data_IF_522198113758
#
_entry.id   IF_522198113758
#
_cell.length_a   1.000
_cell.length_b   1.000
_cell.length_c   1.000
_cell.angle_alpha   90.00
_cell.angle_beta   90.00
_cell.angle_gamma   90.00
#
_symmetry.space_group_name_H-M   'P 1'
#
loop_
_entity.id
_entity.type
_entity.pdbx_description
1 polymer ?
#
# COMPACT_ATOMS: atom_id res chain seq x y z
N UNK A 1 23.42 -4.32 -6.80
CA UNK A 1 25.25 -3.91 -7.07
C UNK A 1 25.67 -3.74 -8.17
N UNK A 2 26.12 -2.70 -8.21
CA UNK A 2 26.48 -2.21 -9.51
C UNK A 2 27.83 -1.57 -9.13
N UNK A 3 28.28 -1.49 -10.33
CA UNK A 3 29.68 -0.84 -10.82
C UNK A 3 29.27 0.87 -10.61
N UNK A 4 30.11 2.11 -10.71
CA UNK A 4 29.55 3.36 -10.54
C UNK A 4 28.85 3.94 -11.85
N UNK A 5 29.53 3.27 -12.98
CA UNK A 5 28.91 3.29 -14.39
C UNK A 5 27.92 2.70 -14.76
N UNK A 6 27.16 1.58 -13.81
CA UNK A 6 26.11 0.57 -13.60
C UNK A 6 26.92 -0.23 -14.86
N UNK A 7 27.87 -0.60 -15.62
CA UNK A 7 27.84 -1.54 -16.82
C UNK A 7 27.69 -2.87 -15.91
N UNK A 8 28.64 -3.39 -14.96
CA UNK A 8 28.49 -4.34 -14.18
C UNK A 8 27.51 -4.10 -12.68
N UNK A 9 26.58 -5.03 -13.15
CA UNK A 9 25.76 -5.53 -12.17
C UNK A 9 24.86 -6.83 -11.59
N UNK A 10 24.68 -6.67 -10.48
CA UNK A 10 23.10 -7.97 -10.20
C UNK A 10 21.83 -7.51 -9.39
N UNK A 11 20.83 -8.21 -9.84
CA UNK A 11 20.17 -7.49 -9.33
C UNK A 11 18.68 -9.06 -8.88
N UNK A 12 18.18 -9.15 -8.28
CA UNK A 12 17.20 -10.19 -8.02
C UNK A 12 15.89 -9.04 -7.90
N UNK A 13 14.64 -9.56 -8.10
CA UNK A 13 13.09 -8.95 -8.51
C UNK A 13 12.12 -9.81 -8.75
N UNK A 14 11.33 -9.34 -7.96
CA UNK A 14 9.84 -10.29 -7.94
C UNK A 14 8.79 -9.51 -8.84
N UNK A 15 8.88 -10.05 -9.89
CA UNK A 15 7.54 -9.47 -11.22
C UNK A 15 6.55 -10.55 -10.91
N UNK A 16 5.18 -10.09 -11.20
CA UNK A 16 4.24 -10.40 -11.31
C UNK A 16 4.05 -12.46 -9.86
N UNK A 17 4.59 -12.16 -9.10
CA UNK A 17 4.73 -13.37 -8.01
C UNK A 17 5.97 -14.07 -8.00
N UNK A 18 6.64 -14.02 -9.39
CA UNK A 18 7.81 -15.19 -10.08
C UNK A 18 9.67 -14.00 -9.51
N UNK A 19 9.97 -14.84 -9.17
CA UNK A 19 11.76 -14.15 -9.19
C UNK A 19 12.72 -14.45 -10.45
N UNK A 20 13.10 -13.20 -10.60
CA UNK A 20 14.21 -12.35 -11.59
C UNK A 20 15.44 -12.57 -11.56
N UNK A 21 16.23 -13.33 -11.51
CA UNK A 21 17.66 -12.58 -11.38
C UNK A 21 18.26 -12.25 -12.87
N UNK A 22 18.98 -11.10 -12.87
CA UNK A 22 19.95 -10.95 -13.66
C UNK A 22 21.25 -9.78 -13.04
N UNK A 23 21.89 -10.00 -14.30
CA UNK A 23 23.71 -9.70 -13.95
C UNK A 23 23.80 -9.11 -15.75
N UNK A 24 24.72 -8.42 -15.49
CA UNK A 24 25.72 -8.23 -16.58
C UNK A 24 27.77 -7.86 -16.12
N UNK A 25 28.31 -9.03 -16.42
CA UNK A 25 29.59 -8.48 -16.41
C UNK A 25 30.25 -7.62 -17.33
N UNK A 26 29.66 -6.76 -17.96
CA UNK A 26 29.89 -5.83 -18.51
C UNK A 26 29.85 -5.94 -20.50
N UNK A 27 29.81 -7.28 -20.21
CA UNK A 27 29.81 -7.68 -21.67
C UNK A 27 28.37 -8.17 -22.30
N UNK A 28 27.08 -8.21 -21.81
CA UNK A 28 26.15 -8.47 -21.87
C UNK A 28 25.02 -8.91 -21.04
N UNK A 29 23.97 -8.33 -20.88
CA UNK A 29 22.90 -8.99 -19.83
C UNK A 29 22.58 -10.25 -19.92
N UNK A 30 22.56 -10.77 -18.90
CA UNK A 30 22.05 -12.66 -18.90
C UNK A 30 20.71 -12.38 -17.19
N UNK A 31 19.62 -13.05 -18.15
CA UNK A 31 18.12 -13.12 -17.34
C UNK A 31 18.02 -14.13 -17.34
N UNK A 32 17.92 -14.83 -15.77
CA UNK A 32 17.20 -16.24 -14.80
C UNK A 32 16.13 -15.80 -14.54
N UNK A 33 14.72 -16.67 -14.70
CA UNK A 33 13.79 -16.91 -13.89
C UNK A 33 13.14 -18.29 -13.44
N UNK A 34 12.29 -17.63 -11.84
CA UNK A 34 12.15 -19.25 -11.19
C UNK A 34 10.45 -19.53 -11.58
N UNK A 35 9.67 -20.69 -12.08
CA UNK A 35 8.36 -20.94 -12.06
C UNK A 35 7.87 -20.49 -10.39
N UNK A 36 8.19 -20.59 -9.76
CA UNK A 36 7.50 -20.46 -8.07
C UNK A 36 6.50 -19.23 -7.91
N UNK A 37 5.96 -19.65 -7.48
CA UNK A 37 5.26 -17.87 -6.88
C UNK A 37 5.53 -17.88 -5.33
N UNK A 38 5.85 -16.34 -4.99
CA UNK A 38 6.41 -16.39 -3.82
C UNK A 38 5.16 -15.53 -3.12
N UNK A 39 4.12 -15.05 -3.61
CA UNK A 39 3.16 -14.21 -3.32
C UNK A 39 2.07 -14.64 -2.23
N UNK A 40 2.38 -15.49 -1.41
CA UNK A 40 1.65 -16.32 -0.80
C UNK A 40 1.41 -16.40 0.85
N UNK A 41 2.54 -15.40 1.41
CA UNK A 41 2.80 -14.78 2.43
C UNK A 41 3.56 -15.66 3.15
N UNK A 42 3.71 -16.76 2.93
CA UNK A 42 4.41 -17.52 3.89
C UNK A 42 6.29 -17.15 3.57
N UNK A 43 7.16 -17.72 4.38
CA UNK A 43 8.70 -17.48 4.23
C UNK A 43 9.41 -18.25 2.89
N UNK A 44 9.98 -17.87 2.25
CA UNK A 44 10.71 -18.79 0.91
C UNK A 44 12.09 -18.70 1.37
N UNK A 45 12.90 -19.54 0.82
CA UNK A 45 14.61 -19.68 0.80
C UNK A 45 15.14 -19.06 -0.62
N UNK A 46 15.71 -18.36 -0.51
CA UNK A 46 15.57 -17.70 -2.14
C UNK A 46 17.51 -17.85 -2.15
N UNK A 47 17.91 -18.50 -3.11
CA UNK A 47 19.53 -18.33 -3.23
C UNK A 47 20.07 -18.10 -4.99
N UNK A 48 20.60 -16.88 -5.29
CA UNK A 48 21.05 -16.73 -6.38
C UNK A 48 22.54 -17.37 -6.83
N UNK A 49 22.79 -17.94 -7.75
CA UNK A 49 23.64 -18.42 -7.98
C UNK A 49 24.61 -18.27 -9.40
N UNK A 50 26.19 -17.64 -9.61
CA UNK A 50 26.46 -17.85 -10.59
C UNK A 50 28.19 -18.53 -10.27
N UNK A 51 27.80 -19.69 -11.42
CA UNK A 51 28.84 -20.44 -11.17
C UNK A 51 29.33 -20.58 -12.96
N UNK A 52 30.96 -21.18 -13.35
CA UNK A 52 30.98 -21.27 -14.43
C UNK A 52 30.80 -21.15 -15.66
N UNK A 53 30.55 -19.48 -15.69
CA UNK A 53 29.61 -19.12 -17.12
C UNK A 53 27.99 -19.93 -17.08
N UNK A 54 27.54 -19.91 -15.72
CA UNK A 54 25.90 -20.34 -15.61
C UNK A 54 25.27 -19.48 -14.66
N UNK A 55 24.33 -18.46 -14.69
CA UNK A 55 23.53 -18.82 -13.95
C UNK A 55 22.04 -19.31 -13.80
N UNK A 56 21.94 -19.01 -12.26
CA UNK A 56 20.78 -20.22 -11.80
C UNK A 56 20.13 -19.91 -10.42
N UNK A 57 19.44 -19.93 -9.95
CA UNK A 57 18.46 -19.75 -8.91
C UNK A 57 17.56 -21.09 -8.56
N UNK A 58 17.74 -20.97 -7.14
CA UNK A 58 17.22 -21.75 -6.45
C UNK A 58 15.93 -21.48 -5.30
N UNK A 59 14.55 -21.78 -5.45
CA UNK A 59 13.92 -21.10 -4.49
C UNK A 59 13.06 -22.85 -3.68
N UNK A 60 13.55 -22.47 -2.36
CA UNK A 60 12.67 -23.73 -2.09
C UNK A 60 13.47 -25.19 -1.58
N UNK A 61 14.58 -25.44 -2.41
CA UNK A 61 15.31 -26.53 -2.49
C UNK A 61 15.23 -26.86 -3.85
N UNK A 62 14.55 -25.87 -5.15
CA UNK A 62 13.92 -26.14 -6.43
C UNK A 62 14.73 -25.44 -7.00
N UNK A 63 15.61 -25.83 -8.19
CA UNK A 63 16.83 -25.09 -8.95
C UNK A 63 15.90 -24.51 -10.17
N UNK A 64 15.85 -23.55 -10.80
CA UNK A 64 15.54 -23.49 -11.99
C UNK A 64 16.22 -23.65 -13.15
N UNK A 65 16.38 -23.77 -14.48
CA UNK A 65 17.12 -24.18 -15.70
C UNK A 65 18.32 -23.35 -15.80
N UNK A 66 19.50 -23.66 -15.90
CA UNK A 66 20.11 -23.51 -15.63
C UNK A 66 20.98 -22.46 -16.95
N UNK A 67 21.32 -20.86 -17.38
CA UNK A 67 21.25 -20.60 -17.97
C UNK A 67 22.95 -20.01 -18.13
N UNK A 68 23.35 -20.22 -19.32
CA UNK A 68 25.09 -20.23 -20.02
C UNK A 68 24.86 -18.29 -20.37
N UNK A 69 26.23 -17.67 -19.49
CA UNK A 69 26.19 -16.10 -19.59
C UNK A 69 25.86 -15.84 -21.18
N UNK A 70 25.72 -14.99 -21.14
CA UNK A 70 26.10 -13.88 -22.67
C UNK A 70 27.78 -12.80 -22.42
N UNK A 71 28.46 -12.88 -23.12
CA UNK A 71 29.84 -12.32 -23.30
C UNK A 71 30.68 -13.39 -23.10
N UNK A 72 32.21 -12.71 -23.10
CA UNK A 72 33.25 -13.75 -22.49
C UNK A 72 33.49 -13.02 -21.58
N UNK A 73 33.37 -11.75 -20.77
CA UNK A 73 33.53 -11.47 -19.49
C UNK A 73 33.44 -12.56 -18.35
N UNK A 74 34.07 -12.62 -17.50
CA UNK A 74 34.62 -13.63 -16.61
C UNK A 74 34.05 -13.09 -14.86
N UNK A 75 34.49 -11.70 -14.52
CA UNK A 75 34.51 -11.13 -13.41
C UNK A 75 33.15 -9.89 -13.24
N UNK A 76 32.73 -9.89 -11.77
CA UNK A 76 31.48 -9.06 -11.64
C UNK A 76 32.14 -7.78 -10.91
N UNK A 77 32.54 -6.86 -11.68
CA UNK A 77 33.08 -5.88 -10.70
C UNK A 77 31.92 -4.59 -10.11
N UNK A 78 32.18 -4.41 -8.96
CA UNK A 78 31.25 -3.93 -8.11
C UNK A 78 31.39 -2.72 -7.01
N UNK A 79 30.68 -1.70 -6.52
CA UNK A 79 31.21 -0.77 -6.05
C UNK A 79 30.85 -1.43 -4.18
N UNK A 80 31.57 -2.73 -4.27
CA UNK A 80 31.15 -3.41 -3.22
C UNK A 80 29.98 -3.02 -1.79
N UNK A 81 29.03 -2.15 -2.22
CA UNK A 81 27.75 -1.75 -1.90
C UNK A 81 26.76 -3.29 -2.50
N UNK A 82 25.97 -3.54 -1.64
CA UNK A 82 24.68 -4.19 -1.38
C UNK A 82 23.32 -3.34 -0.96
N UNK A 83 22.52 -3.17 -2.02
CA UNK A 83 21.36 -2.60 -1.65
C UNK A 83 19.94 -3.70 -1.56
N UNK A 84 19.30 -3.50 -0.29
CA UNK A 84 18.47 -4.25 0.23
C UNK A 84 17.22 -4.25 0.46
N UNK A 85 16.16 -4.84 -0.30
CA UNK A 85 14.40 -4.21 -0.17
C UNK A 85 14.44 -3.37 -1.23
N UNK A 86 15.58 -2.32 -1.34
CA UNK A 86 15.10 -1.14 -2.34
C UNK A 86 16.30 -0.33 -2.89
N UNK A 87 15.91 1.10 -3.59
CA UNK A 87 16.73 1.72 -4.08
C UNK A 87 16.82 2.88 -3.34
N UNK A 88 17.70 4.14 -2.85
CA UNK A 88 18.09 5.39 -2.72
C UNK A 88 17.27 5.96 -3.24
N UNK A 89 16.53 7.08 -3.07
CA UNK A 89 15.73 8.30 -3.61
C UNK A 89 16.16 8.70 -4.80
N UNK A 90 17.47 8.67 -4.87
CA UNK A 90 18.23 9.50 -5.72
C UNK A 90 19.06 8.66 -6.67
N UNK A 91 19.08 7.66 -6.48
CA UNK A 91 19.77 6.71 -7.00
C UNK A 91 19.27 6.19 -8.68
N UNK A 92 19.44 5.68 -9.72
CA UNK A 92 18.64 6.13 -10.63
C UNK A 92 19.65 4.51 -11.55
N UNK A 93 18.91 3.65 -11.21
CA UNK A 93 19.44 2.20 -11.84
C UNK A 93 18.80 2.25 -13.54
N UNK A 94 19.73 1.77 -14.17
CA UNK A 94 20.20 2.38 -15.48
C UNK A 94 19.76 0.59 -16.54
N UNK A 95 19.58 -0.24 -16.22
CA UNK A 95 19.58 -1.49 -16.66
C UNK A 95 19.12 -2.47 -16.54
N UNK A 96 18.05 -2.50 -15.35
CA UNK A 96 17.14 -3.37 -14.56
C UNK A 96 15.42 -3.06 -14.59
N UNK A 97 15.38 -2.52 -16.32
CA UNK A 97 14.11 -2.11 -16.57
C UNK A 97 12.98 -1.46 -15.41
N UNK A 98 12.30 -1.60 -15.22
CA UNK A 98 11.24 -0.56 -14.69
C UNK A 98 10.68 -0.74 -13.44
N UNK A 99 11.33 -2.04 -12.36
CA UNK A 99 11.23 -2.40 -11.24
C UNK A 99 12.03 -1.95 -10.51
N UNK A 100 11.98 -0.96 -10.28
CA UNK A 100 13.13 -0.56 -9.36
C UNK A 100 12.57 0.20 -7.47
N UNK A 101 11.34 0.05 -7.61
CA UNK A 101 10.83 0.22 -5.85
C UNK A 101 11.05 -0.59 -5.23
N UNK A 102 10.82 -0.66 -3.78
CA UNK A 102 11.05 -1.04 -2.96
C UNK A 102 9.86 -2.51 -2.72
N UNK A 103 10.82 -3.51 -2.31
CA UNK A 103 9.95 -4.65 -2.00
C UNK A 103 8.84 -4.69 -1.07
N UNK A 104 7.01 -4.96 -1.14
CA UNK A 104 6.98 -4.80 -0.06
C UNK A 104 7.19 -6.44 0.98
N UNK A 105 7.65 -6.53 1.46
CA UNK A 105 8.13 -7.57 2.00
C UNK A 105 9.22 -8.27 3.40
N UNK A 106 8.94 -9.43 3.77
CA UNK A 106 10.27 -9.35 5.17
C UNK A 106 11.15 -9.72 4.45
N UNK A 107 12.24 -9.31 4.56
CA UNK A 107 13.57 -10.02 4.63
C UNK A 107 14.62 -10.12 6.14
N UNK A 108 14.71 -11.91 5.95
CA UNK A 108 15.31 -12.33 7.35
C UNK A 108 16.66 -12.23 7.10
N UNK A 109 17.52 -13.59 7.35
CA UNK A 109 19.08 -13.73 7.34
C UNK A 109 19.35 -13.56 5.68
N UNK A 110 20.20 -13.01 5.33
CA UNK A 110 21.49 -12.15 3.98
C UNK A 110 22.41 -12.83 4.00
N UNK A 111 22.89 -13.66 3.30
CA UNK A 111 24.40 -14.38 3.12
C UNK A 111 24.78 -13.87 1.95
N UNK A 112 25.93 -13.73 1.62
CA UNK A 112 26.75 -13.60 0.34
C UNK A 112 27.84 -14.20 0.06
N UNK A 113 28.06 -15.05 -0.64
CA UNK A 113 29.42 -15.51 -0.58
C UNK A 113 29.66 -16.93 0.52
N UNK A 114 28.40 -17.26 1.64
CA UNK A 114 28.10 -17.75 2.57
C UNK A 114 28.87 -16.69 3.90
N UNK A 115 28.95 -15.60 3.59
CA UNK A 115 29.23 -14.71 4.67
C UNK A 115 28.02 -14.20 5.21
N UNK A 116 27.43 -14.56 6.30
CA UNK A 116 26.54 -13.50 6.73
C UNK A 116 26.41 -11.94 6.75
N UNK A 117 25.48 -11.37 6.42
CA UNK A 117 25.46 -9.48 6.33
C UNK A 117 24.92 -9.43 7.72
N UNK A 118 25.60 -8.47 8.13
CA UNK A 118 25.17 -7.68 9.54
C UNK A 118 23.98 -6.89 9.20
N UNK A 119 22.88 -6.90 9.36
CA UNK A 119 21.40 -6.04 9.00
C UNK A 119 21.28 -5.19 10.30
N UNK A 120 21.92 -5.34 11.43
CA UNK A 120 21.26 -4.63 11.93
C UNK A 120 22.63 -3.11 12.57
N UNK A 121 23.48 -3.42 11.52
CA UNK A 121 24.59 -2.53 11.55
C UNK A 121 24.72 -1.80 9.60
N UNK A 122 23.56 -1.19 9.28
CA UNK A 122 23.70 -1.17 7.54
C UNK A 122 23.97 0.09 7.68
N UNK A 123 25.20 0.46 6.58
CA UNK A 123 25.48 1.71 6.43
C UNK A 123 24.99 2.78 6.27
N UNK A 124 23.72 2.35 5.14
CA UNK A 124 22.58 3.23 5.82
C UNK A 124 21.31 3.16 5.67
N UNK A 125 20.14 3.49 6.26
CA UNK A 125 18.63 2.41 5.63
C UNK A 125 17.72 3.86 5.54
N UNK A 126 16.71 3.77 4.76
CA UNK A 126 15.76 4.47 4.86
C UNK A 126 14.34 3.74 4.71
N UNK A 127 13.38 4.05 5.46
CA UNK A 127 12.00 3.81 5.38
C UNK A 127 11.33 2.29 5.62
N UNK A 128 13.00 1.63 6.39
CA UNK A 128 12.79 0.12 6.81
C UNK A 128 12.40 -0.12 8.32
N UNK A 129 11.21 -1.19 8.24
CA UNK A 129 10.73 -1.37 9.69
C UNK A 129 11.33 -2.67 10.06
N UNK A 130 10.44 -3.47 11.58
CA UNK A 130 10.49 -4.86 11.90
C UNK A 130 9.11 -5.19 11.24
N UNK A 131 9.09 -6.26 11.11
CA UNK A 131 8.21 -6.93 10.49
C UNK A 131 7.60 -7.93 11.94
N UNK A 132 5.98 -7.97 11.63
CA UNK A 132 5.47 -8.70 12.51
C UNK A 132 5.58 -9.82 12.54
N UNK A 133 5.70 -10.80 13.56
CA UNK A 133 5.83 -12.50 13.53
C UNK A 133 4.79 -12.93 12.72
N UNK A 134 3.39 -12.45 12.70
CA UNK A 134 2.20 -12.68 12.02
C UNK A 134 1.87 -11.97 11.11
N UNK A 135 1.81 -11.67 9.57
CA UNK A 135 1.04 -10.87 8.83
C UNK A 135 0.27 -11.15 8.13
N UNK A 136 -0.38 -10.55 7.61
CA UNK A 136 -1.34 -10.30 6.41
C UNK A 136 -1.80 -9.43 5.55
N UNK A 137 -2.11 -9.69 4.20
CA UNK A 137 -2.35 -8.27 3.15
C UNK A 137 -2.92 -7.64 4.10
N UNK A 138 -2.31 -6.32 3.95
CA UNK A 138 -3.29 -4.99 4.31
C UNK A 138 -2.52 -3.74 4.66
N UNK A 139 -2.44 -2.63 5.19
CA UNK A 139 -2.09 -1.43 5.25
C UNK A 139 -2.66 -1.10 6.89
N UNK A 140 -1.34 -1.31 8.35
CA UNK A 140 -2.00 -1.07 9.24
C UNK A 140 -2.10 0.47 9.70
N UNK A 141 -2.77 0.71 10.97
CA UNK A 141 -2.89 2.33 11.11
C UNK A 141 -2.78 2.23 12.62
N UNK A 142 -1.30 2.83 13.64
CA UNK A 142 -1.92 2.55 15.06
C UNK A 142 -2.54 2.73 15.68
N UNK A 143 -3.05 4.11 14.97
CA UNK A 143 -4.22 4.85 15.68
C UNK A 143 -3.48 6.51 16.27
N UNK A 144 -2.73 6.65 15.78
CA UNK A 144 -1.70 7.79 15.98
C UNK A 144 -1.81 8.97 14.76
N UNK A 145 -1.69 8.90 13.74
CA UNK A 145 -1.88 9.23 12.19
C UNK A 145 -2.75 8.89 11.11
N UNK A 146 -1.89 9.57 9.76
CA UNK A 146 -2.89 9.03 8.56
C UNK A 146 -2.21 8.85 7.24
N UNK A 147 -3.06 8.88 6.73
CA UNK A 147 -2.42 8.54 5.32
C UNK A 147 -2.72 9.34 3.91
N UNK A 148 -1.99 10.51 3.46
CA UNK A 148 -2.34 11.40 2.64
C UNK A 148 -2.09 11.37 1.50
N UNK A 149 -3.29 11.22 0.41
CA UNK A 149 -2.85 10.85 -1.12
C UNK A 149 -3.59 12.54 -2.17
N UNK A 150 -2.78 12.07 -3.41
CA UNK A 150 -3.55 13.34 -4.26
C UNK A 150 -3.73 14.55 -3.53
N UNK A 151 -1.64 14.72 -3.69
CA UNK A 151 -1.44 16.69 -3.43
C UNK A 151 -1.58 17.28 -4.18
N UNK A 152 -2.25 17.28 -5.28
CA UNK A 152 -3.00 18.34 -6.17
C UNK A 152 -4.12 18.50 -6.00
N UNK A 153 -4.35 17.69 -5.34
CA UNK A 153 -5.91 17.87 -4.85
C UNK A 153 -7.04 17.06 -5.38
N UNK A 154 -8.22 16.13 -4.84
CA UNK A 154 -9.39 15.55 -5.66
C UNK A 154 -10.57 16.05 -5.73
N UNK A 155 -11.42 15.91 -6.59
CA UNK A 155 -12.18 16.95 -7.21
C UNK A 155 -13.53 15.66 -7.01
N UNK A 156 -14.52 15.68 -5.91
CA UNK A 156 -15.03 14.52 -5.69
C UNK A 156 -16.55 15.13 -7.31
N UNK A 157 -16.95 16.02 -6.90
CA UNK A 157 -18.48 16.63 -7.43
C UNK A 157 -19.20 15.91 -7.56
N UNK A 158 -20.60 15.43 -8.59
CA UNK A 158 -21.44 15.28 -8.48
C UNK A 158 -21.84 13.47 -7.85
N UNK A 159 -20.87 12.61 -8.27
CA UNK A 159 -20.90 11.33 -8.55
C UNK A 159 -19.22 10.65 -7.97
N UNK A 160 -19.42 9.82 -6.67
CA UNK A 160 -18.10 9.00 -6.37
C UNK A 160 -18.09 7.91 -5.63
N UNK A 161 -17.81 6.74 -6.08
CA UNK A 161 -17.95 5.28 -5.46
C UNK A 161 -16.63 5.42 -4.71
N UNK A 162 -16.73 4.94 -3.28
CA UNK A 162 -15.33 4.30 -2.59
C UNK A 162 -15.58 2.73 -2.35
N UNK A 163 -14.54 2.21 -2.64
CA UNK A 163 -14.71 0.72 -1.75
C UNK A 163 -13.78 0.63 -0.89
N UNK A 164 -14.07 0.41 0.18
CA UNK A 164 -12.63 -0.37 1.04
C UNK A 164 -12.63 -1.39 1.78
N UNK A 165 -11.79 -2.40 2.27
CA UNK A 165 -12.17 -3.19 3.10
C UNK A 165 -11.51 -2.80 4.39
N UNK A 166 -12.06 -2.89 5.86
CA UNK A 166 -11.36 -2.84 7.11
C UNK A 166 -11.84 -3.30 8.28
N UNK A 167 -10.79 -3.69 8.81
CA UNK A 167 -10.80 -4.41 10.64
C UNK A 167 -10.34 -3.41 11.37
N UNK A 168 -10.72 -3.35 12.59
CA UNK A 168 -10.04 -3.35 13.89
C UNK A 168 -11.22 -3.66 15.27
N UNK A 169 -10.36 -3.12 16.25
CA UNK A 169 -10.80 -3.58 17.79
C UNK A 169 -11.45 -2.42 18.18
N UNK A 170 -11.60 -1.36 17.44
CA UNK A 170 -11.67 0.57 18.08
C UNK A 170 -13.50 0.58 17.61
N UNK A 171 -14.08 0.91 18.58
CA UNK A 171 -15.81 1.62 18.07
C UNK A 171 -15.48 2.79 17.26
N UNK A 172 -14.30 3.65 17.51
CA UNK A 172 -13.95 4.90 17.05
C UNK A 172 -12.85 5.44 15.99
N UNK A 173 -13.06 5.96 15.04
CA UNK A 173 -12.11 5.73 13.86
C UNK A 173 -12.19 6.61 12.40
N UNK A 174 -11.68 7.79 12.30
CA UNK A 174 -11.86 8.20 10.58
C UNK A 174 -11.40 7.08 9.47
N UNK A 175 -12.28 6.51 8.91
CA UNK A 175 -12.10 6.05 7.54
C UNK A 175 -11.38 7.11 6.46
N UNK A 176 -11.79 8.01 6.00
CA UNK A 176 -11.54 8.66 4.90
C UNK A 176 -12.29 10.38 5.11
N UNK A 177 -11.35 11.01 5.01
CA UNK A 177 -12.14 12.61 4.10
C UNK A 177 -11.58 13.36 3.25
N UNK A 178 -12.20 14.17 2.63
CA UNK A 178 -12.14 14.81 1.90
C UNK A 178 -12.54 16.14 1.91
N UNK A 179 -11.98 17.06 2.01
CA UNK A 179 -12.78 18.91 2.64
C UNK A 179 -11.99 19.86 1.90
N UNK A 180 -12.98 20.84 1.04
CA UNK A 180 -12.98 22.32 1.02
C UNK A 180 -12.57 22.53 2.15
N UNK A 181 -11.66 23.70 1.85
CA UNK A 181 -11.47 25.10 3.25
C UNK A 181 -12.61 25.44 3.48
N UNK A 182 -14.42 25.18 2.77
CA UNK A 182 -15.16 26.36 2.70
C UNK A 182 -16.37 25.27 3.42
N UNK A 183 -17.16 24.42 2.75
CA UNK A 183 -18.01 23.80 3.69
C UNK A 183 -18.19 22.27 2.39
N UNK A 184 -17.83 22.06 1.37
CA UNK A 184 -18.24 21.16 0.44
C UNK A 184 -17.23 20.09 1.01
N UNK A 185 -17.67 18.66 1.57
CA UNK A 185 -16.75 17.57 1.45
C UNK A 185 -17.30 16.29 2.02
N UNK A 186 -16.68 15.56 2.07
CA UNK A 186 -16.93 13.70 1.97
C UNK A 186 -16.48 13.67 3.32
N UNK A 187 -17.34 12.53 4.44
CA UNK A 187 -16.05 11.75 5.01
C UNK A 187 -16.70 10.43 5.44
N UNK A 188 -16.06 9.29 5.44
CA UNK A 188 -16.43 7.83 6.37
C UNK A 188 -15.38 7.38 7.81
N UNK A 189 -16.64 7.27 8.50
CA UNK A 189 -16.09 7.19 10.44
C UNK A 189 -16.60 6.72 10.56
N UNK A 190 -16.32 5.78 11.60
CA UNK A 190 -16.72 4.64 12.68
C UNK A 190 -16.85 5.98 13.74
N UNK A 191 -18.01 6.12 14.44
CA UNK A 191 -18.37 6.65 15.69
C UNK A 191 -19.29 5.79 16.45
N UNK A 192 -18.76 5.46 18.02
CA UNK A 192 -19.31 4.18 18.98
C UNK A 192 -20.26 3.55 18.13
N UNK A 193 -19.21 2.28 17.53
CA UNK A 193 -19.48 1.48 16.53
C UNK A 193 -20.79 1.24 15.56
N UNK A 194 -20.89 2.66 15.17
CA UNK A 194 -22.00 2.97 13.76
C UNK A 194 -21.25 3.44 13.28
N UNK A 195 -21.51 2.96 11.66
CA UNK A 195 -20.61 4.00 10.25
C UNK A 195 -21.36 4.72 9.28
N UNK A 196 -20.75 6.13 9.88
CA UNK A 196 -21.02 6.96 8.93
C UNK A 196 -20.66 7.33 7.36
N UNK A 197 -21.68 7.91 6.67
CA UNK A 197 -21.35 8.36 5.46
C UNK A 197 -21.56 10.01 4.95
N UNK A 198 -20.95 10.74 5.37
CA UNK A 198 -21.27 12.28 5.30
C UNK A 198 -21.45 13.06 4.13
N UNK A 199 -21.94 13.59 3.40
CA UNK A 199 -21.63 14.42 2.74
C UNK A 199 -22.47 15.86 2.35
N UNK A 200 -21.74 16.83 2.16
CA UNK A 200 -22.48 18.12 1.87
C UNK A 200 -21.49 18.77 0.64
N UNK A 201 -23.03 19.42 -0.12
CA UNK A 201 -23.44 19.90 -1.56
C UNK A 201 -23.02 21.29 -0.96
N UNK A 202 -22.69 22.02 -0.05
CA UNK A 202 -23.05 23.58 0.04
C UNK A 202 -24.18 24.01 0.61
N UNK A 203 -24.93 22.58 0.67
CA UNK A 203 -26.43 23.15 1.19
C UNK A 203 -26.80 22.34 2.77
N UNK A 204 -25.70 21.69 3.52
CA UNK A 204 -25.73 20.94 4.74
C UNK A 204 -25.36 19.64 4.66
N UNK A 205 -24.92 18.83 5.97
CA UNK A 205 -24.28 17.62 5.83
C UNK A 205 -25.60 16.95 5.57
N UNK A 206 -25.64 15.75 4.42
CA UNK A 206 -26.41 14.14 4.14
C UNK A 206 -25.26 13.49 5.17
N UNK A 207 -26.00 12.27 5.75
CA UNK A 207 -25.90 11.34 6.45
C UNK A 207 -26.28 10.16 6.33
N UNK A 208 -25.73 9.15 5.70
CA UNK A 208 -26.15 7.61 5.97
C UNK A 208 -25.57 6.76 7.27
N UNK A 209 -26.25 6.58 7.68
CA UNK A 209 -25.46 5.66 9.50
C UNK A 209 -26.20 4.51 9.02
N UNK A 210 -25.13 3.32 9.41
CA UNK A 210 -25.27 1.87 8.93
C UNK A 210 -24.75 1.72 10.67
N UNK A 211 -26.07 1.25 11.40
CA UNK A 211 -25.90 0.66 13.19
C UNK A 211 -26.18 -0.76 12.59
N UNK A 212 -25.11 -1.49 13.43
CA UNK A 212 -25.22 -3.24 13.05
C UNK A 212 -26.16 -3.35 14.35
N UNK A 213 -26.71 -4.70 14.25
CA UNK A 213 -27.62 -4.92 14.80
C UNK A 213 -27.04 -5.80 16.37
N UNK A 214 -26.01 -6.12 16.29
CA UNK A 214 -25.34 -6.85 17.74
C UNK A 214 -24.29 -5.89 17.92
N UNK A 215 -23.90 -5.61 19.05
CA UNK A 215 -22.42 -4.46 19.41
C UNK A 215 -21.63 -5.36 19.13
N UNK A 216 -20.58 -4.25 19.09
CA UNK A 216 -19.25 -4.52 18.39
C UNK A 216 -18.93 -5.83 17.31
N UNK A 217 -20.34 -5.68 16.21
CA UNK A 217 -20.06 -6.20 15.18
C UNK A 217 -18.89 -5.46 13.94
N UNK A 218 -18.55 -4.00 14.09
CA UNK A 218 -17.83 -3.70 13.71
C UNK A 218 -15.85 -3.63 14.10
N UNK A 219 -16.00 -4.25 15.32
CA UNK A 219 -15.24 -4.44 16.05
C UNK A 219 -14.43 -5.43 16.59
N UNK A 220 -14.59 -6.31 15.77
CA UNK A 220 -14.74 -7.97 16.02
C UNK A 220 -13.27 -8.61 15.90
N UNK A 221 -12.45 -7.43 14.83
CA UNK A 221 -11.11 -7.82 14.89
C UNK A 221 -11.66 -8.45 13.13
N UNK A 222 -12.28 -8.58 12.74
CA UNK A 222 -12.35 -9.83 11.48
C UNK A 222 -12.88 -8.09 10.10
N UNK A 223 -12.68 -8.53 8.88
CA UNK A 223 -12.31 -8.08 7.93
C UNK A 223 -13.85 -7.82 7.35
N UNK A 224 -14.19 -6.33 7.17
CA UNK A 224 -15.37 -5.36 6.77
C UNK A 224 -15.24 -4.94 5.50
N UNK A 225 -16.27 -5.31 4.22
CA UNK A 225 -16.70 -4.72 3.13
C UNK A 225 -17.75 -3.72 3.35
N UNK A 226 -16.76 -2.34 2.86
CA UNK A 226 -17.82 -1.22 2.97
C UNK A 226 -17.63 -0.54 0.92
N UNK A 227 -18.81 -0.06 1.15
CA UNK A 227 -18.95 0.49 -0.09
C UNK A 227 -19.76 1.95 -0.44
N UNK A 228 -18.79 3.17 -0.24
CA UNK A 228 -20.51 4.48 0.03
C UNK A 228 -20.17 5.11 -1.62
N UNK A 229 -21.78 5.34 -1.89
CA UNK A 229 -21.61 5.94 -3.23
C UNK A 229 -22.45 7.50 -2.86
N UNK A 230 -21.89 8.33 -3.43
CA UNK A 230 -22.36 9.17 -3.76
C UNK A 230 -23.05 9.75 -5.16
N UNK A 231 -24.45 10.15 -5.50
CA UNK A 231 -24.73 10.24 -6.44
C UNK A 231 -25.51 12.01 -6.35
N UNK A 232 -25.39 12.99 -6.83
CA UNK A 232 -25.77 13.90 -6.68
C UNK A 232 -25.93 13.84 -5.56
N UNK A 233 -27.34 14.51 -4.37
CA UNK A 233 -28.19 14.58 -3.65
C UNK A 233 -28.64 13.13 -2.76
N UNK A 234 -27.89 12.54 -3.64
CA UNK A 234 -28.45 10.63 -2.97
C UNK A 234 -27.02 10.34 -2.38
N UNK A 235 -27.08 9.28 -1.21
CA UNK A 235 -26.04 8.72 -0.59
C UNK A 235 -26.46 7.37 -0.20
N UNK A 236 -25.57 6.35 -0.49
CA UNK A 236 -25.83 5.22 0.06
C UNK A 236 -24.46 4.81 0.72
N UNK A 237 -24.64 3.85 1.82
CA UNK A 237 -23.68 3.14 2.24
C UNK A 237 -24.15 1.67 2.04
N UNK A 238 -22.82 0.67 2.23
CA UNK A 238 -23.15 -0.65 2.19
C UNK A 238 -22.11 -1.15 2.94
N UNK A 239 -22.96 -2.21 3.84
CA UNK A 239 -21.94 -2.33 4.86
C UNK A 239 -21.70 -4.07 4.87
N UNK A 240 -20.92 -4.80 4.18
CA UNK A 240 -20.97 -6.45 4.45
C UNK A 240 -22.52 -6.90 3.75
N UNK A 241 -23.23 -5.90 2.61
CA UNK A 241 -24.02 -6.17 1.79
C UNK A 241 -25.41 -5.28 2.39
N UNK A 242 -25.37 -5.09 3.66
CA UNK A 242 -26.46 -4.74 3.97
C UNK A 242 -26.55 -3.04 3.97
N UNK A 243 -27.67 -2.30 3.06
CA UNK A 243 -27.32 -0.81 2.77
C UNK A 243 -28.15 0.02 3.22
N UNK A 244 -28.02 1.15 3.67
CA UNK A 244 -29.24 2.05 3.94
C UNK A 244 -28.64 3.38 3.34
N UNK A 245 -30.21 4.31 3.35
CA UNK A 245 -29.49 5.33 2.24
C UNK A 245 -29.98 6.54 2.73
N UNK A 246 -29.34 8.31 2.17
CA UNK A 246 -29.86 9.23 2.88
C UNK A 246 -29.98 9.61 1.40
N UNK A 247 -31.06 11.22 1.54
CA UNK A 247 -31.17 12.28 0.64
C UNK A 247 -31.27 13.40 1.12
N UNK A 248 -30.66 14.76 0.45
CA UNK A 248 -30.41 15.81 0.97
C UNK A 248 -32.17 16.26 0.14
N UNK A 249 -32.72 17.21 0.94
CA UNK A 249 -33.77 17.65 0.42
C UNK A 249 -33.81 19.00 -0.89
N UNK A 250 -32.35 19.31 -0.21
CA UNK A 250 -31.82 20.43 -1.25
C UNK A 250 -31.20 19.92 -2.81
N UNK A 251 -32.53 19.33 -3.55
CA UNK A 251 -31.87 18.65 -4.69
C UNK A 251 -30.85 19.35 -6.12
N UNK A 252 -30.86 21.13 -5.49
CA UNK A 252 -30.17 21.78 -6.84
C UNK A 252 -28.68 21.34 -6.10
N UNK A 253 -28.70 21.57 -4.94
CA UNK A 253 -27.04 21.22 -4.82
C UNK A 253 -26.29 19.56 -4.45
N UNK A 254 -25.80 19.26 -5.85
CA UNK A 254 -25.56 18.27 -6.19
C UNK A 254 -24.25 17.34 -6.18
N UNK A 255 -22.89 19.15 -6.56
CA UNK A 255 -21.86 18.85 -6.28
C UNK A 255 -21.51 18.82 -4.87
N UNK A 256 -20.18 18.18 -4.90
CA UNK A 256 -19.30 18.54 -3.49
C UNK A 256 -17.81 18.98 -4.09
N UNK A 257 -17.81 19.99 -4.23
CA UNK A 257 -17.02 20.97 -4.83
C UNK A 257 -15.52 21.41 -4.25
N UNK A 258 -14.89 19.92 -3.52
CA UNK A 258 -13.41 19.44 -3.00
C UNK A 258 -12.58 20.39 -4.45
N UNK A 259 -11.21 20.39 -4.04
CA UNK A 259 -9.81 20.47 -4.62
C UNK A 259 -8.67 20.26 -3.46
N UNK A 260 -9.00 18.88 -2.92
CA UNK A 260 -8.40 18.80 -1.31
C UNK A 260 -7.56 17.29 -1.69
N UNK A 261 -6.39 17.07 -0.65
CA UNK A 261 -6.10 15.72 -0.70
C UNK A 261 -7.08 14.78 -0.12
N UNK A 262 -6.97 13.42 -0.37
CA UNK A 262 -7.53 12.43 0.39
C UNK A 262 -6.77 12.16 1.66
N UNK A 263 -7.42 12.16 3.04
CA UNK A 263 -7.18 11.99 4.24
C UNK A 263 -7.67 10.41 4.05
N UNK A 264 -6.94 9.29 4.98
CA UNK A 264 -7.17 8.19 5.27
C UNK A 264 -6.62 7.84 6.72
N UNK A 265 -7.71 7.29 7.14
CA UNK A 265 -6.98 6.80 8.75
C UNK A 265 -7.03 8.10 9.95
N UNK A 266 -7.09 9.25 9.19
CA UNK A 266 -7.02 10.34 10.57
C UNK A 266 -6.74 11.52 9.71
N UNK A 267 -6.31 12.39 10.04
CA UNK A 267 -5.55 13.86 9.26
C UNK A 267 -5.02 14.88 10.14
N UNK A 268 -4.49 15.90 9.83
CA UNK A 268 -3.83 16.58 10.58
C UNK A 268 -4.93 17.49 11.30
N UNK A 269 -4.05 18.18 12.57
CA UNK A 269 -5.49 19.06 13.28
C UNK A 269 -5.44 20.09 12.55
N UNK A 270 -4.17 21.03 12.00
CA UNK A 270 -4.71 22.20 11.35
C UNK A 270 -5.56 22.13 10.00
N UNK A 271 -5.51 20.48 9.39
CA UNK A 271 -6.97 20.51 8.41
C UNK A 271 -7.98 20.34 8.63
N UNK A 272 -8.73 21.05 8.11
CA UNK A 272 -10.47 21.19 8.64
C UNK A 272 -11.24 20.16 7.94
N UNK A 273 -12.18 18.88 8.22
CA UNK A 273 -12.39 18.63 7.61
C UNK A 273 -14.24 18.44 8.01
N UNK A 274 -15.05 19.15 7.33
CA UNK A 274 -16.20 19.66 7.20
C UNK A 274 -17.54 18.38 7.53
N UNK A 275 -16.99 17.29 6.93
CA UNK A 275 -18.27 16.16 6.84
C UNK A 275 -17.21 15.22 7.87
N UNK A 276 -16.32 15.05 8.90
CA UNK A 276 -16.21 14.13 9.87
C UNK A 276 -16.31 14.94 11.04
N UNK A 277 -17.05 14.14 12.06
CA UNK A 277 -17.75 14.31 13.47
C UNK A 277 -16.54 13.97 14.33
N UNK A 278 -15.20 13.11 14.42
CA UNK A 278 -14.29 12.72 15.17
C UNK A 278 -12.95 12.87 14.41
N UNK A 279 -12.33 13.39 14.99
CA UNK A 279 -10.74 13.43 15.34
C UNK A 279 -9.88 12.22 15.45
N UNK A 280 -10.62 11.39 15.82
CA UNK A 280 -10.16 10.09 16.69
C UNK A 280 -9.45 9.49 14.98
N UNK A 281 -7.99 9.46 15.38
CA UNK A 281 -7.75 8.24 14.30
C UNK A 281 -7.54 6.82 14.53
N UNK A 282 -8.12 6.04 13.13
CA UNK A 282 -8.35 5.14 12.95
C UNK A 282 -7.24 4.25 13.16
N UNK A 283 -7.32 2.88 13.84
CA UNK A 283 -6.67 2.09 14.61
C UNK A 283 -7.17 0.33 13.99
N UNK A 284 -6.52 -0.20 13.05
CA UNK A 284 -6.91 -1.36 12.73
C UNK A 284 -5.95 -1.46 11.33
N UNK A 285 -6.49 -2.30 10.26
CA UNK A 285 -5.90 -2.34 9.38
C UNK A 285 -6.70 -1.68 7.89
N UNK A 286 -6.42 -0.88 6.58
CA UNK A 286 -7.27 -1.26 5.78
C UNK A 286 -6.65 -1.68 4.26
N UNK A 287 -7.09 -2.19 3.53
CA UNK A 287 -7.01 -2.87 2.10
C UNK A 287 -7.99 -2.37 1.28
N UNK A 288 -7.34 -2.57 0.04
CA UNK A 288 -8.85 -2.34 -1.19
C UNK A 288 -9.15 -0.97 -1.79
N UNK A 289 -8.49 0.18 -1.54
CA UNK A 289 -9.07 1.24 -1.38
C UNK A 289 -9.28 1.73 -2.74
N UNK A 290 -10.41 1.94 -3.37
CA UNK A 290 -10.47 2.71 -4.55
C UNK A 290 -11.72 3.53 -4.62
N UNK A 291 -11.29 4.50 -5.36
CA UNK A 291 -12.38 5.63 -5.67
C UNK A 291 -13.05 5.04 -7.26
N UNK A 292 -13.91 5.40 -7.16
CA UNK A 292 -14.44 5.16 -8.89
C UNK A 292 -15.65 6.75 -9.28
N UNK A 293 -15.35 7.56 -10.33
CA UNK A 293 -15.70 8.85 -11.12
C UNK A 293 -15.77 7.82 -12.35
N UNK A 294 -16.97 7.87 -13.05
CA UNK A 294 -17.71 7.52 -14.20
C UNK A 294 -16.95 6.25 -14.64
N UNK A 295 -16.28 6.49 -15.84
CA UNK A 295 -15.46 5.24 -16.25
C UNK A 295 -14.31 4.97 -15.52
N UNK A 296 -13.64 5.61 -14.54
CA UNK A 296 -12.19 5.54 -14.27
C UNK A 296 -12.74 4.95 -12.69
N UNK A 297 -11.55 4.14 -12.72
CA UNK A 297 -11.29 3.16 -11.58
C UNK A 297 -10.30 3.76 -11.33
N UNK A 298 -9.80 3.90 -9.58
CA UNK A 298 -8.81 4.53 -9.26
C UNK A 298 -8.38 3.80 -7.77
N UNK A 299 -7.02 2.69 -8.46
CA UNK A 299 -7.11 2.36 -6.86
C UNK A 299 -5.72 2.76 -6.23
N UNK A 300 -6.23 3.08 -4.54
CA UNK A 300 -4.90 3.59 -3.88
C UNK A 300 -3.82 2.81 -3.11
N UNK A 301 -2.60 2.55 -3.72
CA UNK A 301 -1.68 2.43 -2.70
C UNK A 301 -1.19 2.96 -1.74
N UNK A 302 -0.91 2.47 -0.44
CA UNK A 302 -0.86 3.27 0.55
C UNK A 302 0.65 3.69 0.89
N UNK A 303 1.56 2.71 -0.20
CA UNK A 303 2.86 2.96 -0.02
C UNK A 303 3.46 4.42 -1.07
N UNK A 304 2.42 4.58 -1.82
CA UNK A 304 2.32 5.89 -2.68
C UNK A 304 1.85 6.98 -2.24
N UNK A 305 1.21 7.25 -0.75
CA UNK A 305 0.80 8.08 -0.41
C UNK A 305 2.29 9.60 -0.09
N UNK A 306 1.87 10.33 -0.71
CA UNK A 306 2.52 11.70 -0.28
C UNK A 306 3.35 11.77 1.19
N UNK A 307 2.15 11.72 2.22
CA UNK A 307 2.63 11.85 3.26
C UNK A 307 2.22 10.19 4.01
N UNK A 308 2.72 10.11 4.86
CA UNK A 308 2.51 8.68 6.15
C UNK A 308 3.11 9.00 7.36
N UNK A 309 2.09 9.18 8.51
CA UNK A 309 2.05 9.18 9.76
C UNK A 309 1.45 7.82 10.18
N UNK A 310 2.40 7.37 11.25
CA UNK A 310 1.71 6.10 11.96
C UNK A 310 0.86 5.23 10.90
N UNK A 311 1.84 4.63 10.04
CA UNK A 311 1.13 4.09 8.82
C UNK A 311 2.17 2.68 8.37
N UNK A 312 1.82 1.63 8.45
CA UNK A 312 2.20 0.52 8.09
C UNK A 312 2.05 -0.10 6.43
N UNK A 313 2.68 0.50 5.38
CA UNK A 313 1.84 -0.05 3.93
C UNK A 313 2.01 -1.53 3.92
N UNK A 314 1.04 -2.47 3.44
CA UNK A 314 1.45 -3.67 3.13
C UNK A 314 1.36 -4.62 4.22
N UNK A 315 1.80 -4.04 5.14
CA UNK A 315 2.03 -5.49 6.60
C UNK A 315 1.28 -4.99 7.18
N UNK A 316 0.03 -5.78 7.48
CA UNK A 316 -1.26 -5.72 9.16
C UNK A 316 -0.60 -7.08 9.81
N UNK A 317 -0.47 -6.76 11.10
CA UNK A 317 -0.23 -7.73 12.13
C UNK A 317 -1.39 -8.50 12.26
N UNK A 318 -1.45 -10.18 11.72
CA UNK A 318 -2.29 -11.29 11.88
C UNK A 318 -2.65 -11.39 13.32
N UNK A 319 -3.94 -11.38 13.81
CA UNK A 319 -4.73 -12.09 14.57
C UNK A 319 -3.62 -13.14 15.41
N UNK A 320 -3.21 -12.78 16.92
CA UNK A 320 -2.77 -14.04 17.27
C UNK A 320 -3.60 -14.65 17.38
N UNK A 321 -2.92 -16.18 16.96
CA UNK A 321 -4.26 -17.68 16.88
C UNK A 321 -4.20 -18.12 18.40
#
# INVERSE_FOLDING_TARGET
MAHQNQVDYAALQLQEGRLHFMFDLGKGRTKVWHPALLSDGQWHTVKTEYFKRKGFLTVDGQDSPMVTTVGDATTLDVEGKLYLGGLPSEYRARNIGNITHSIPACIGEVAVNSKQLDKDSPESASAVSRCYAAAEEGTFFEGSGYAAFVKEGYKVRSDVNITLEFRTSSENGVLLGISSAKVDAIGLEIVNGKLLFHVNNGAGRITATYEPKAPHTLCDGKWHRLQANKSKHRVLLMVDGNTVRAESPHTQSTSADTNNPIYVGGYPADVKQNCLSSQTSFRGCLRKLTLIKGPQVQSYDFSTAFHLQGVSPHSCPGTES
#
